data_IF_111378204253
#
_entry.id   IF_111378204253
#
_cell.length_a   1.000
_cell.length_b   1.000
_cell.length_c   1.000
_cell.angle_alpha   90.00
_cell.angle_beta   90.00
_cell.angle_gamma   90.00
#
_symmetry.space_group_name_H-M   'P 1'
#
loop_
_entity.id
_entity.type
_entity.pdbx_description
1 polymer ?
#
# COMPACT_ATOMS: atom_id res chain seq x y z
N UNK A 1 -20.98 -10.56 -29.79
CA UNK A 1 -20.23 -9.51 -28.23
C UNK A 1 -21.41 -8.68 -28.16
N UNK A 2 -21.95 -8.18 -27.08
CA UNK A 2 -22.90 -7.39 -26.82
C UNK A 2 -22.02 -5.80 -26.45
N UNK A 3 -22.04 -4.99 -26.70
CA UNK A 3 -21.60 -3.60 -26.26
C UNK A 3 -23.05 -3.13 -25.87
N UNK A 4 -23.21 -2.52 -24.03
CA UNK A 4 -24.16 -2.21 -23.47
C UNK A 4 -23.45 -0.46 -23.52
N UNK A 5 -24.11 0.27 -23.82
CA UNK A 5 -23.79 1.90 -23.61
C UNK A 5 -24.87 2.10 -22.22
N UNK A 6 -24.41 2.23 -21.27
CA UNK A 6 -25.05 3.59 -20.06
C UNK A 6 -25.08 5.09 -20.32
N UNK A 7 -26.22 5.53 -20.17
CA UNK A 7 -26.27 7.22 -20.29
C UNK A 7 -25.94 7.16 -18.80
N UNK A 8 -25.34 8.24 -17.94
CA UNK A 8 -25.35 9.02 -16.88
C UNK A 8 -26.11 10.42 -16.68
N UNK A 9 -27.10 10.60 -16.30
CA UNK A 9 -27.76 11.92 -16.25
C UNK A 9 -26.63 12.53 -15.14
N UNK A 10 -26.42 13.64 -14.99
CA UNK A 10 -25.89 14.45 -13.90
C UNK A 10 -24.16 14.57 -12.91
N UNK A 11 -23.77 13.22 -13.48
CA UNK A 11 -22.20 13.54 -13.14
C UNK A 11 -21.60 13.26 -14.32
N UNK A 12 -20.38 14.12 -14.42
CA UNK A 12 -19.63 14.25 -15.36
C UNK A 12 -18.18 13.00 -14.67
N UNK A 13 -18.25 11.94 -15.19
CA UNK A 13 -17.21 11.34 -14.40
C UNK A 13 -15.74 12.07 -15.05
N UNK A 14 -15.01 11.86 -13.63
CA UNK A 14 -13.56 12.49 -14.06
C UNK A 14 -12.88 11.69 -15.14
N UNK A 15 -12.68 12.22 -16.19
CA UNK A 15 -11.96 11.46 -16.84
C UNK A 15 -10.86 11.02 -16.85
N UNK A 16 -10.38 9.58 -16.51
CA UNK A 16 -9.08 9.28 -17.07
C UNK A 16 -7.78 9.22 -18.47
N UNK A 17 -7.27 10.86 -18.35
CA UNK A 17 -6.45 10.92 -19.12
C UNK A 17 -5.54 9.99 -19.53
N UNK A 18 -5.42 8.63 -20.69
CA UNK A 18 -4.12 8.60 -20.98
C UNK A 18 -3.29 8.84 -22.00
N UNK A 19 -1.93 8.69 -21.66
CA UNK A 19 -1.43 9.56 -22.50
C UNK A 19 -1.14 8.63 -23.93
N UNK A 20 -1.00 9.34 -25.16
CA UNK A 20 -0.93 8.93 -26.21
C UNK A 20 -1.48 7.56 -27.33
N UNK A 21 -2.36 7.31 -26.36
CA UNK A 21 -2.61 5.90 -27.07
C UNK A 21 -4.47 6.17 -27.04
N UNK A 22 -4.54 5.86 -28.43
CA UNK A 22 -6.27 6.10 -28.80
C UNK A 22 -7.09 4.78 -28.70
N UNK A 23 -8.63 4.90 -28.12
CA UNK A 23 -8.75 3.98 -28.17
C UNK A 23 -9.34 3.59 -29.59
N UNK A 24 -9.61 2.72 -30.51
CA UNK A 24 -10.70 2.87 -31.26
C UNK A 24 -11.72 1.45 -31.28
N UNK A 25 -13.05 1.71 -32.41
CA UNK A 25 -13.64 3.34 -32.49
C UNK A 25 -12.75 4.52 -31.39
N UNK A 26 -12.34 5.83 -32.42
CA UNK A 26 -13.06 6.94 -31.48
C UNK A 26 -13.90 6.90 -30.77
N UNK A 27 -15.55 6.78 -30.70
CA UNK A 27 -15.90 6.71 -29.45
C UNK A 27 -16.18 5.86 -28.71
N UNK A 28 -14.64 4.87 -28.16
CA UNK A 28 -14.35 3.81 -27.34
C UNK A 28 -14.59 4.32 -26.06
N UNK A 29 -15.37 4.47 -24.97
CA UNK A 29 -15.11 4.77 -23.53
C UNK A 29 -14.45 3.71 -22.88
N UNK A 30 -13.13 3.79 -21.59
CA UNK A 30 -13.17 2.37 -20.89
C UNK A 30 -13.98 3.30 -20.02
N UNK A 31 -14.63 2.53 -18.91
CA UNK A 31 -15.28 2.25 -17.59
C UNK A 31 -14.59 1.64 -16.81
N UNK A 32 -14.21 2.33 -15.56
CA UNK A 32 -13.69 1.03 -14.51
C UNK A 32 -14.57 0.65 -13.47
N UNK A 33 -15.67 -0.08 -13.71
CA UNK A 33 -16.23 -0.52 -13.04
C UNK A 33 -15.86 -1.61 -11.84
N UNK A 34 -16.58 -1.67 -10.61
CA UNK A 34 -16.36 -2.59 -9.99
C UNK A 34 -17.15 -3.80 -10.41
N UNK A 35 -16.82 -4.81 -10.20
CA UNK A 35 -18.11 -6.17 -10.55
C UNK A 35 -18.82 -6.08 -10.88
N UNK A 36 -19.35 -6.25 -11.91
CA UNK A 36 -20.77 -6.17 -12.63
C UNK A 36 -22.27 -6.49 -11.29
N UNK A 37 -22.08 -5.99 -10.72
CA UNK A 37 -23.35 -6.38 -9.32
C UNK A 37 -24.65 -5.35 -9.83
N UNK A 38 -25.53 -6.14 -10.21
CA UNK A 38 -26.75 -5.89 -10.62
C UNK A 38 -27.36 -4.66 -9.40
N UNK A 39 -27.11 -5.03 -8.58
CA UNK A 39 -28.16 -5.02 -7.44
C UNK A 39 -27.15 -4.43 -6.11
N UNK A 40 -25.94 -3.62 -6.43
CA UNK A 40 -25.15 -3.87 -5.21
C UNK A 40 -25.82 -2.31 -4.50
N UNK A 41 -25.16 -2.18 -3.35
CA UNK A 41 -25.63 -1.30 -1.88
C UNK A 41 -24.32 -1.01 -1.58
N UNK A 42 -23.62 0.27 -2.12
CA UNK A 42 -21.93 0.70 -1.23
C UNK A 42 -22.80 1.32 -0.03
N UNK A 43 -21.89 0.68 1.29
CA UNK A 43 -22.11 1.06 2.97
C UNK A 43 -20.32 2.18 2.22
N UNK A 44 -20.43 3.24 2.73
CA UNK A 44 -19.67 4.33 2.99
C UNK A 44 -19.33 4.85 4.24
N UNK A 45 -18.53 5.32 4.68
CA UNK A 45 -18.02 6.21 6.12
C UNK A 45 -17.73 5.27 7.22
N UNK A 46 -17.53 3.90 6.47
CA UNK A 46 -17.15 3.28 7.58
C UNK A 46 -15.30 3.17 8.22
N UNK A 47 -15.68 3.03 9.26
CA UNK A 47 -14.52 2.84 10.43
C UNK A 47 -13.20 1.72 9.88
N UNK A 48 -11.94 1.60 9.74
CA UNK A 48 -11.23 0.80 9.00
C UNK A 48 -10.55 -0.04 10.20
N UNK A 49 -10.44 -1.55 10.24
CA UNK A 49 -10.17 -2.52 11.45
C UNK A 49 -11.49 -2.71 12.14
N UNK A 50 -12.48 -2.03 12.07
CA UNK A 50 -14.46 -2.74 12.73
C UNK A 50 -14.72 -3.45 11.81
N UNK A 51 -15.16 -4.66 12.69
CA UNK A 51 -16.20 -5.65 11.97
C UNK A 51 -18.01 -5.27 11.82
N UNK A 52 -18.24 -4.88 10.90
CA UNK A 52 -19.50 -4.76 10.38
C UNK A 52 -20.64 -6.47 10.38
N UNK A 53 -21.47 -5.93 10.44
CA UNK A 53 -22.37 -7.03 10.28
C UNK A 53 -23.39 -6.17 9.66
N UNK A 54 -23.60 -7.20 8.24
CA UNK A 54 -24.95 -6.87 7.16
C UNK A 54 -25.88 -7.69 7.56
N UNK A 55 -26.81 -7.48 7.44
CA UNK A 55 -28.77 -8.13 7.07
C UNK A 55 -29.42 -7.29 6.37
N UNK A 56 -30.23 -7.92 5.11
CA UNK A 56 -30.76 -7.18 4.16
C UNK A 56 -32.83 -7.47 4.51
N UNK A 57 -33.41 -6.91 4.24
CA UNK A 57 -34.91 -7.10 4.01
C UNK A 57 -35.61 -7.01 2.93
N UNK A 58 -36.73 -7.12 2.77
CA UNK A 58 -37.63 -6.81 1.56
C UNK A 58 -38.50 -6.01 1.94
N UNK A 59 -38.86 -4.87 0.85
CA UNK A 59 -40.26 -4.02 1.41
C UNK A 59 -41.25 -4.11 -0.19
N UNK A 60 -42.06 -4.71 0.13
CA UNK A 60 -43.61 -5.10 -0.75
C UNK A 60 -44.85 -4.22 -0.51
N UNK A 61 -45.89 -4.47 -1.78
CA UNK A 61 -47.14 -3.65 -1.18
C UNK A 61 -47.39 -4.29 -0.41
N UNK A 62 -47.56 -5.34 0.55
CA UNK A 62 -47.91 -6.34 1.75
C UNK A 62 -46.91 -6.61 3.07
N UNK A 63 -45.67 -5.37 2.56
CA UNK A 63 -45.13 -5.06 4.00
C UNK A 63 -43.59 -5.66 3.55
N UNK A 64 -42.65 -6.11 5.05
CA UNK A 64 -41.29 -6.71 4.91
C UNK A 64 -41.39 -7.85 5.04
N UNK A 65 -40.35 -8.25 4.49
CA UNK A 65 -40.08 -9.87 4.93
C UNK A 65 -39.17 -9.85 6.14
N UNK A 66 -38.78 -11.26 6.24
CA UNK A 66 -37.93 -11.57 7.66
C UNK A 66 -36.46 -10.99 7.00
N UNK A 67 -35.58 -10.74 7.96
CA UNK A 67 -34.01 -10.62 7.81
C UNK A 67 -33.61 -11.69 6.83
N UNK A 68 -32.46 -11.19 6.32
CA UNK A 68 -31.34 -12.32 5.86
C UNK A 68 -30.69 -12.58 6.95
N UNK A 69 -29.98 -13.69 6.19
CA UNK A 69 -28.43 -14.67 6.90
C UNK A 69 -27.91 -13.18 7.39
N UNK A 70 -26.91 -12.98 8.63
CA UNK A 70 -26.07 -11.88 8.56
C UNK A 70 -24.77 -12.12 8.37
N UNK A 71 -24.06 -11.38 7.35
CA UNK A 71 -23.37 -11.49 6.83
C UNK A 71 -21.67 -10.58 8.08
N UNK A 72 -20.81 -10.62 7.63
CA UNK A 72 -19.46 -9.69 8.20
C UNK A 72 -18.70 -9.68 7.58
N UNK A 73 -17.93 -8.25 7.42
CA UNK A 73 -16.82 -7.87 7.04
C UNK A 73 -16.20 -6.59 7.73
N UNK A 74 -14.98 -6.78 7.48
CA UNK A 74 -13.73 -5.90 8.13
C UNK A 74 -13.26 -4.76 6.76
N UNK A 75 -13.47 -3.75 6.78
CA UNK A 75 -12.74 -2.85 5.92
C UNK A 75 -11.58 -3.03 6.18
N UNK A 76 -10.45 -3.07 5.31
CA UNK A 76 -8.92 -3.13 5.49
C UNK A 76 -8.46 -2.05 5.18
N UNK A 77 -6.89 -1.40 5.31
CA UNK A 77 -6.19 -0.55 4.78
C UNK A 77 -4.90 -0.72 5.01
N UNK A 78 -4.14 -0.46 3.69
CA UNK A 78 -2.26 -0.51 4.17
C UNK A 78 -2.02 -0.18 5.48
N UNK A 79 -0.55 -0.85 5.98
CA UNK A 79 -0.21 -0.49 7.01
C UNK A 79 0.33 1.13 7.03
N UNK A 80 0.08 2.53 7.68
CA UNK A 80 0.16 3.30 7.98
C UNK A 80 1.88 3.29 8.05
N UNK A 81 2.66 4.45 7.65
CA UNK A 81 4.50 4.30 7.66
C UNK A 81 4.79 4.14 9.33
N UNK A 82 6.06 3.25 9.19
CA UNK A 82 6.27 3.06 10.36
C UNK A 82 6.72 4.63 10.88
N UNK A 83 6.58 4.92 12.51
CA UNK A 83 7.21 5.67 13.56
C UNK A 83 8.55 5.46 13.93
N UNK A 84 9.57 6.67 14.50
CA UNK A 84 10.58 6.46 15.29
C UNK A 84 12.06 6.00 14.38
N UNK A 85 11.77 6.38 12.91
CA UNK A 85 12.88 5.25 12.03
C UNK A 85 13.93 6.37 12.88
N UNK A 86 14.74 5.46 13.11
CA UNK A 86 16.07 5.91 13.20
C UNK A 86 17.17 5.15 12.34
N UNK A 87 18.54 5.90 12.16
CA UNK A 87 19.34 5.18 11.47
C UNK A 87 21.10 5.48 12.02
N UNK A 88 21.69 4.15 12.64
CA UNK A 88 22.79 4.68 13.21
C UNK A 88 23.76 3.87 12.85
N UNK A 89 24.99 4.82 12.62
CA UNK A 89 26.28 3.69 12.08
C UNK A 89 26.70 2.75 13.40
N UNK A 90 26.70 1.14 12.72
CA UNK A 90 27.97 0.11 13.67
C UNK A 90 28.85 0.28 13.35
N UNK A 91 29.20 0.27 12.25
CA UNK A 91 30.96 0.38 11.76
C UNK A 91 31.04 1.34 10.85
N UNK A 92 32.29 1.29 9.55
CA UNK A 92 32.39 1.72 8.53
C UNK A 92 31.83 0.92 7.46
N UNK A 93 31.38 -0.28 7.42
CA UNK A 93 30.77 -1.20 6.76
C UNK A 93 29.56 -1.87 6.85
N UNK A 94 29.00 -1.20 8.32
CA UNK A 94 27.57 -1.58 8.74
C UNK A 94 27.04 -0.38 9.77
N UNK A 95 25.48 -0.54 8.93
CA UNK A 95 24.39 0.18 9.49
C UNK A 95 23.25 -0.71 10.39
N UNK A 96 22.89 -0.14 11.19
CA UNK A 96 21.03 -0.36 12.15
C UNK A 96 20.43 0.82 11.54
N UNK A 97 19.09 -0.32 11.13
CA UNK A 97 17.92 0.73 11.48
C UNK A 97 16.84 0.44 12.69
N UNK A 98 16.78 1.26 13.26
CA UNK A 98 15.45 1.01 14.32
C UNK A 98 14.31 1.73 13.85
N UNK A 99 12.99 0.88 14.02
CA UNK A 99 11.63 1.74 13.75
C UNK A 99 10.55 1.14 14.70
N UNK A 100 9.42 1.84 14.97
CA UNK A 100 8.49 1.62 15.32
C UNK A 100 7.18 1.20 14.81
N UNK A 101 6.33 0.59 15.61
CA UNK A 101 4.98 -0.03 14.66
C UNK A 101 4.01 1.68 14.57
N UNK A 102 3.73 2.00 13.66
CA UNK A 102 2.65 2.90 13.35
C UNK A 102 1.78 3.16 14.98
N UNK A 103 1.43 4.09 15.21
CA UNK A 103 0.16 4.23 16.62
C UNK A 103 -1.14 4.13 16.37
N UNK A 104 -1.10 3.63 14.98
CA UNK A 104 -2.71 2.72 14.94
C UNK A 104 -3.06 1.32 15.23
N UNK A 105 -4.17 0.79 15.15
CA UNK A 105 -4.37 -0.47 15.51
C UNK A 105 -4.78 -0.95 14.51
N UNK A 106 -3.80 -1.49 13.49
CA UNK A 106 -3.39 -2.19 12.20
C UNK A 106 -2.56 -3.48 12.63
N UNK A 107 -3.90 -5.01 13.82
CA UNK A 107 -3.14 -5.81 14.03
C UNK A 107 -3.07 -6.65 12.77
N UNK A 108 -2.92 -6.52 11.58
CA UNK A 108 -2.38 -7.20 10.25
C UNK A 108 -1.27 -6.84 9.67
N UNK A 109 -0.10 -5.84 10.87
CA UNK A 109 1.09 -5.86 10.26
C UNK A 109 1.63 -7.59 10.06
N UNK A 110 2.17 -7.77 8.96
CA UNK A 110 3.00 -9.56 9.23
C UNK A 110 4.71 -8.94 8.88
N UNK A 111 4.69 -8.20 8.00
CA UNK A 111 6.38 -8.18 8.23
C UNK A 111 6.86 -6.11 7.42
N UNK A 112 7.79 -5.34 7.77
CA UNK A 112 8.05 -4.31 7.40
C UNK A 112 9.11 -4.66 5.85
N UNK A 113 8.92 -3.85 4.79
CA UNK A 113 10.05 -3.42 3.75
C UNK A 113 11.29 -2.38 4.11
N UNK A 114 12.21 -2.87 3.80
CA UNK A 114 13.59 -1.94 4.67
C UNK A 114 14.48 -1.65 3.56
N UNK A 115 14.21 -0.33 2.56
CA UNK A 115 14.99 -0.20 1.36
C UNK A 115 16.34 0.90 2.14
N UNK A 116 17.48 0.61 1.20
CA UNK A 116 18.55 1.51 1.65
C UNK A 116 19.50 1.56 -0.33
N UNK A 117 19.80 2.92 -0.26
CA UNK A 117 20.37 2.84 -1.48
C UNK A 117 21.55 4.25 -1.21
N UNK A 118 21.92 4.26 -2.44
CA UNK A 118 23.22 5.33 -2.32
C UNK A 118 22.65 6.75 -3.06
N UNK A 119 21.18 6.65 -3.76
CA UNK A 119 20.52 7.48 -4.65
C UNK A 119 19.28 7.67 -3.45
N UNK A 120 18.79 8.94 -3.50
CA UNK A 120 17.65 9.61 -2.87
C UNK A 120 16.78 8.80 -3.18
N UNK A 121 16.43 8.53 -4.94
CA UNK A 121 15.42 7.76 -5.74
C UNK A 121 14.96 6.54 -5.66
N UNK A 122 15.87 5.75 -4.55
CA UNK A 122 15.79 4.12 -4.35
C UNK A 122 15.69 3.20 -5.58
N UNK A 123 16.99 3.66 -6.92
CA UNK A 123 16.53 3.36 -8.42
C UNK A 123 17.40 1.91 -8.17
N UNK A 124 18.32 1.57 -7.40
CA UNK A 124 18.91 0.32 -7.33
C UNK A 124 18.18 -0.42 -6.10
N UNK A 125 17.56 0.08 -5.34
CA UNK A 125 17.24 -0.77 -4.17
C UNK A 125 15.55 -1.50 -4.52
N UNK A 126 14.86 -0.61 -6.01
CA UNK A 126 13.55 -1.02 -6.56
C UNK A 126 13.78 -1.66 -7.44
N UNK A 127 15.44 -1.98 -7.72
CA UNK A 127 15.38 -3.49 -9.09
C UNK A 127 15.53 -4.62 -8.65
N UNK A 128 15.11 -5.26 -9.68
CA UNK A 128 15.36 -6.40 -9.61
C UNK A 128 16.89 -7.36 -8.66
N UNK A 129 17.49 -6.97 -8.54
CA UNK A 129 18.47 -7.15 -7.89
C UNK A 129 19.13 -6.85 -6.83
N UNK A 130 18.08 -6.19 -6.29
CA UNK A 130 18.07 -5.46 -4.36
C UNK A 130 17.62 -7.07 -4.11
N UNK A 131 18.05 -7.34 -2.45
CA UNK A 131 18.12 -8.12 -1.40
C UNK A 131 18.24 -8.13 -0.30
N UNK A 132 18.00 -8.08 0.58
CA UNK A 132 18.38 -8.20 1.68
C UNK A 132 20.42 -8.03 2.23
N UNK A 133 20.66 -8.87 0.95
CA UNK A 133 22.34 -9.25 1.13
C UNK A 133 23.20 -8.91 0.12
N UNK A 134 22.26 -7.53 -0.67
CA UNK A 134 23.10 -6.94 -1.91
C UNK A 134 24.42 -5.79 -1.38
N UNK A 135 25.05 -5.86 -2.34
CA UNK A 135 26.07 -4.70 -1.64
C UNK A 135 25.67 -3.43 -2.14
N UNK A 136 25.75 -2.37 -0.78
CA UNK A 136 25.85 -0.80 -1.25
C UNK A 136 24.61 -0.78 -1.42
N UNK A 137 23.48 -1.34 -2.03
CA UNK A 137 22.01 -1.47 -2.15
C UNK A 137 21.20 -2.47 -1.59
N UNK A 138 19.74 -1.95 -1.26
CA UNK A 138 18.96 -3.33 -1.32
C UNK A 138 17.99 -2.79 -0.59
N UNK A 139 16.21 -4.26 -0.46
CA UNK A 139 15.34 -4.09 -0.33
C UNK A 139 15.27 -5.25 0.13
N UNK A 140 14.50 -5.72 1.38
CA UNK A 140 14.70 -6.37 2.45
C UNK A 140 13.45 -6.13 3.02
N UNK A 141 12.55 -8.02 3.25
CA UNK A 141 11.43 -8.11 3.99
C UNK A 141 11.88 -8.43 5.12
N UNK A 142 11.25 -8.00 6.31
CA UNK A 142 11.86 -8.03 7.85
C UNK A 142 10.65 -8.91 8.30
N UNK A 143 9.96 -9.97 8.82
CA UNK A 143 9.08 -10.82 9.78
C UNK A 143 9.57 -10.19 10.95
N UNK A 144 8.36 -9.26 11.33
CA UNK A 144 8.57 -8.68 12.74
C UNK A 144 7.25 -9.27 13.09
N UNK A 145 6.82 -10.35 12.65
CA UNK A 145 5.30 -10.91 13.60
C UNK A 145 5.74 -11.46 14.85
N UNK A 146 4.84 -11.15 16.04
CA UNK A 146 5.46 -11.91 17.55
C UNK A 146 6.27 -11.40 17.55
N UNK A 147 6.42 -10.32 17.47
CA UNK A 147 7.95 -9.28 17.83
C UNK A 147 7.12 -8.10 18.64
N UNK A 148 8.09 -7.64 19.33
CA UNK A 148 7.39 -6.50 20.16
C UNK A 148 8.37 -5.11 19.40
N UNK A 149 7.81 -4.26 19.43
CA UNK A 149 8.13 -2.77 18.49
C UNK A 149 9.14 -1.93 20.07
N UNK A 150 10.07 -1.79 19.63
CA UNK A 150 10.85 -1.25 18.70
C UNK A 150 11.70 -2.23 17.87
N UNK A 151 11.55 -2.08 16.49
CA UNK A 151 12.24 -3.41 15.91
C UNK A 151 13.47 -2.51 15.53
N UNK A 152 14.61 -3.61 15.25
CA UNK A 152 16.39 -3.47 15.03
C UNK A 152 16.48 -4.24 13.40
N UNK A 153 17.16 -3.58 12.65
CA UNK A 153 17.60 -4.48 11.51
C UNK A 153 19.08 -3.74 11.31
N UNK A 154 20.00 -4.94 11.15
CA UNK A 154 21.42 -4.25 10.76
C UNK A 154 21.62 -4.78 9.10
N UNK A 155 22.32 -4.07 8.53
CA UNK A 155 22.73 -4.67 7.16
C UNK A 155 23.98 -3.97 6.95
N UNK A 156 25.15 -4.81 6.64
CA UNK A 156 26.31 -4.62 6.05
C UNK A 156 26.93 -4.43 4.57
N UNK A 157 28.37 -4.43 4.37
CA UNK A 157 28.48 -4.45 2.81
C UNK A 157 27.84 -3.18 2.58
N UNK A 158 28.40 -1.77 3.37
CA UNK A 158 27.72 -0.33 2.72
C UNK A 158 29.39 0.19 2.64
N UNK A 159 29.76 1.18 2.07
CA UNK A 159 30.98 1.96 2.02
C UNK A 159 30.86 2.87 3.33
N UNK A 160 31.86 3.46 3.99
CA UNK A 160 32.33 4.10 4.92
C UNK A 160 32.49 5.56 3.81
N UNK A 161 31.86 6.88 4.84
CA UNK A 161 31.72 7.86 3.86
C UNK A 161 30.90 8.47 2.85
N UNK A 162 30.25 6.99 1.94
CA UNK A 162 28.84 7.69 1.38
C UNK A 162 27.78 7.92 2.22
N UNK A 163 27.10 8.37 1.55
CA UNK A 163 25.78 8.43 1.71
C UNK A 163 24.34 7.54 1.66
N UNK A 164 23.53 7.06 2.61
CA UNK A 164 23.05 6.22 2.27
C UNK A 164 21.68 7.03 2.51
N UNK A 165 20.43 6.66 1.71
CA UNK A 165 19.41 7.03 1.92
C UNK A 165 17.95 5.69 2.96
N UNK A 166 17.66 5.78 3.58
CA UNK A 166 17.12 4.48 4.17
C UNK A 166 15.22 4.96 4.21
N UNK A 167 14.72 4.18 3.80
CA UNK A 167 13.14 4.23 3.91
C UNK A 167 12.13 2.72 4.21
N UNK A 168 11.45 3.22 5.44
CA UNK A 168 10.68 1.95 5.90
C UNK A 168 9.53 1.98 5.56
N UNK A 169 8.54 0.60 4.97
CA UNK A 169 7.18 0.57 4.77
C UNK A 169 6.74 -1.12 5.38
N UNK A 170 5.59 -0.55 5.84
CA UNK A 170 4.83 -1.65 6.75
C UNK A 170 4.10 -2.70 5.64
N UNK A 171 4.04 -3.89 5.57
CA UNK A 171 3.57 -4.91 4.74
C UNK A 171 2.26 -5.45 5.56
N UNK A 172 0.97 -5.74 4.94
CA UNK A 172 0.04 -6.28 5.43
C UNK A 172 -0.70 -7.40 4.23
N UNK A 173 -1.78 -8.18 4.89
CA UNK A 173 -2.52 -8.88 3.88
C UNK A 173 -3.26 -8.11 2.80
N UNK A 174 -2.91 -6.35 2.74
CA UNK A 174 -3.44 -6.11 1.52
C UNK A 174 -1.94 -6.32 0.03
N UNK A 175 -2.53 -6.51 -1.21
CA UNK A 175 -1.46 -6.81 -1.69
C UNK A 175 -1.12 -4.86 -2.56
N UNK A 176 0.16 -5.33 -2.76
CA UNK A 176 0.83 -3.71 -3.92
C UNK A 176 0.20 -3.67 -4.88
N UNK A 177 -0.74 -2.85 -4.72
CA UNK A 177 -1.44 -1.93 -5.98
C UNK A 177 -1.48 -0.59 -6.38
N UNK A 178 -1.19 -0.30 -8.03
CA UNK A 178 -0.97 0.78 -8.80
C UNK A 178 -2.40 1.59 -8.14
N UNK A 179 -2.35 2.66 -7.62
CA UNK A 179 -3.63 3.34 -7.04
C UNK A 179 -3.88 4.57 -7.45
N UNK A 180 -2.75 4.88 -7.77
CA UNK A 180 -2.31 6.82 -8.11
C UNK A 180 -2.76 6.09 -9.69
N UNK A 181 -4.03 7.06 -10.61
CA UNK A 181 -3.59 7.35 -12.04
C UNK A 181 -2.82 8.42 -12.68
N UNK A 182 -2.25 8.87 -11.99
CA UNK A 182 -1.77 10.32 -12.54
C UNK A 182 -0.12 9.58 -12.80
N UNK A 183 0.16 8.82 -11.71
CA UNK A 183 1.77 7.44 -11.63
C UNK A 183 2.37 8.19 -10.56
N UNK A 184 1.87 9.79 -10.03
CA UNK A 184 2.97 10.28 -9.11
C UNK A 184 3.68 9.74 -7.86
N UNK A 185 2.62 8.99 -7.36
CA UNK A 185 2.78 7.50 -6.23
C UNK A 185 2.93 6.17 -7.43
N UNK A 186 3.94 5.63 -7.26
CA UNK A 186 4.48 3.86 -8.00
C UNK A 186 3.26 3.02 -7.34
N UNK A 187 2.82 3.42 -5.96
CA UNK A 187 1.76 1.78 -5.68
C UNK A 187 1.14 2.37 -4.15
N UNK A 188 -0.05 1.98 -3.91
CA UNK A 188 -0.09 2.22 -2.27
C UNK A 188 0.77 1.79 -1.11
N UNK A 189 1.85 2.05 -1.32
CA UNK A 189 3.23 1.92 -0.20
C UNK A 189 3.20 3.25 0.95
N UNK A 190 2.55 3.03 2.02
CA UNK A 190 2.98 4.18 3.04
C UNK A 190 4.81 4.53 3.33
N UNK A 191 5.44 4.55 2.45
CA UNK A 191 6.91 4.58 3.31
C UNK A 191 7.30 5.85 4.43
N UNK A 192 8.08 5.73 5.21
CA UNK A 192 8.78 6.44 6.16
C UNK A 192 9.05 7.33 5.66
N UNK A 193 9.41 8.91 6.15
CA UNK A 193 10.44 10.05 6.09
C UNK A 193 11.71 8.97 5.34
N UNK A 194 12.31 9.47 4.24
CA UNK A 194 13.56 9.18 4.11
C UNK A 194 14.99 9.66 5.10
N UNK A 195 15.55 9.00 5.53
CA UNK A 195 16.70 9.04 6.47
C UNK A 195 17.87 9.04 5.78
N UNK A 196 18.81 9.74 5.69
CA UNK A 196 20.55 10.03 5.40
C UNK A 196 21.53 9.47 6.52
N UNK A 197 22.18 8.75 6.29
CA UNK A 197 23.59 8.38 6.94
C UNK A 197 24.79 8.13 6.15
N UNK A 198 25.53 8.67 6.75
CA UNK A 198 27.05 7.93 6.11
C UNK A 198 27.73 7.07 7.06
N UNK A 199 27.95 6.10 7.33
CA UNK A 199 28.42 5.23 7.80
C UNK A 199 30.48 5.60 8.51
N UNK A 200 30.69 5.83 9.36
CA UNK A 200 31.82 5.85 10.47
C UNK A 200 32.19 4.58 11.12
N UNK A 201 33.44 4.66 11.24
CA UNK A 201 33.97 3.61 12.62
C UNK A 201 34.21 4.23 13.86
#
# INVERSE_FOLDING_TARGET
>A
WMITFHSQEHVIPLQLSSPKHHLYPVDSTVDVGFLNCEKCFYVSSLSRWNTYFLHLKFLNALGWSDYSETISATPKSIPDAPSEVEVHSVSGACLEVSFSQSHTDNTDIISYEIQWDTNEEFTNAESQLSSCSSHRFGSCNVITKDKTSPYFFEFCDVLANDIYFVRVAGRNSIEIQKTDPTGNKKDNTNWSSTMSISPTD
#
